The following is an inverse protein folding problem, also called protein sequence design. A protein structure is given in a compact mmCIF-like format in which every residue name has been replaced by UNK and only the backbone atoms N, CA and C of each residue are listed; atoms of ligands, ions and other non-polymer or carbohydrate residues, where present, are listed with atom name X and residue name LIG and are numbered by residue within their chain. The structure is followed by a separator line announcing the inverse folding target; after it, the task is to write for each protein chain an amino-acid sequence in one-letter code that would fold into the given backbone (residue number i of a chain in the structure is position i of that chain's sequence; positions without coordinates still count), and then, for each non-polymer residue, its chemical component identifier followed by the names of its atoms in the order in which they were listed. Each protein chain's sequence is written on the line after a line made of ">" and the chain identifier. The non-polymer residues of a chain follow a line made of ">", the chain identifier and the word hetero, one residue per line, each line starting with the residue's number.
data_IF_755173969574
#
_entry.id   IF_755173969574
#
_cell.length_a   1.000
_cell.length_b   1.000
_cell.length_c   1.000
_cell.angle_alpha   90.00
_cell.angle_beta   90.00
_cell.angle_gamma   90.00
#
_symmetry.space_group_name_H-M   'P 1'
#
loop_
_entity.id
_entity.type
_entity.pdbx_description
1 polymer ?
#
# COMPACT_ATOMS: atom_id res chain seq x y z
N UNK A 1 -25.07 3.62 -24.44
CA UNK A 1 -23.96 4.07 -24.07
C UNK A 1 -23.05 2.96 -23.01
N UNK A 2 -22.21 2.47 -23.87
CA UNK A 2 -21.44 1.93 -23.26
C UNK A 2 -20.14 2.90 -22.64
N UNK A 3 -20.66 3.43 -21.31
CA UNK A 3 -19.33 4.41 -20.40
C UNK A 3 -17.84 3.57 -21.71
N UNK A 4 -16.96 4.54 -21.96
CA UNK A 4 -16.07 4.02 -22.01
C UNK A 4 -15.50 3.92 -20.62
N UNK A 5 -15.15 3.12 -19.68
CA UNK A 5 -14.87 3.04 -18.33
C UNK A 5 -13.39 2.88 -18.30
N UNK A 6 -12.66 3.91 -18.17
CA UNK A 6 -11.19 4.66 -17.41
C UNK A 6 -11.02 3.20 -16.90
N UNK A 7 -9.52 3.00 -16.71
CA UNK A 7 -8.93 2.37 -15.24
C UNK A 7 -8.94 2.65 -14.10
N UNK A 8 -9.08 4.40 -14.25
CA UNK A 8 -8.94 5.37 -13.35
C UNK A 8 -10.50 5.64 -12.96
N UNK A 9 -10.48 6.19 -11.36
CA UNK A 9 -12.12 6.96 -11.30
C UNK A 9 -11.87 8.23 -11.78
N UNK A 10 -10.52 8.98 -11.57
CA UNK A 10 -10.34 10.01 -12.06
C UNK A 10 -11.03 11.25 -10.62
N UNK A 11 -10.85 10.63 -9.27
CA UNK A 11 -11.28 11.47 -8.35
C UNK A 11 -10.55 11.16 -7.42
N UNK A 12 -10.06 12.06 -6.15
CA UNK A 12 -8.90 11.84 -5.11
C UNK A 12 -10.13 12.14 -3.86
N UNK A 13 -10.06 12.06 -2.99
CA UNK A 13 -11.35 12.50 -1.27
C UNK A 13 -9.68 13.29 -0.51
N UNK A 14 -10.63 14.48 -0.50
CA UNK A 14 -9.07 15.28 0.65
C UNK A 14 -9.63 15.84 1.70
N UNK A 15 -9.48 15.21 2.84
CA UNK A 15 -9.78 15.24 4.11
C UNK A 15 -8.92 16.25 5.24
N UNK A 16 -9.52 17.86 5.58
CA UNK A 16 -8.80 18.15 6.62
C UNK A 16 -9.13 18.20 7.72
N UNK A 17 -8.45 17.11 8.25
CA UNK A 17 -8.52 16.58 10.00
C UNK A 17 -8.66 17.53 11.48
N UNK A 18 -8.38 18.75 10.95
CA UNK A 18 -8.71 20.29 12.03
C UNK A 18 -9.91 20.94 11.48
N UNK A 19 -10.21 21.02 10.61
CA UNK A 19 -11.45 21.32 10.22
C UNK A 19 -12.94 20.48 9.96
N UNK A 20 -12.46 19.13 9.57
CA UNK A 20 -13.55 17.83 9.57
C UNK A 20 -13.91 18.26 8.56
N UNK A 21 -13.24 18.65 7.27
CA UNK A 21 -13.72 19.19 5.97
C UNK A 21 -13.41 17.90 4.59
N UNK A 22 -14.43 17.57 4.48
CA UNK A 22 -14.29 16.04 3.67
C UNK A 22 -14.34 16.94 2.07
N UNK A 23 -14.13 16.49 1.01
CA UNK A 23 -13.95 17.31 -0.42
C UNK A 23 -13.46 16.64 -1.00
N UNK A 24 -14.08 16.46 -2.78
CA UNK A 24 -13.61 16.20 -3.79
C UNK A 24 -12.86 16.30 -4.58
N UNK A 25 -11.89 16.01 -5.65
CA UNK A 25 -11.27 16.41 -6.46
C UNK A 25 -11.11 15.54 -7.95
N UNK A 26 -11.60 16.05 -8.84
CA UNK A 26 -11.38 15.71 -10.22
C UNK A 26 -9.97 16.47 -10.52
N UNK A 27 -9.32 14.67 -11.07
CA UNK A 27 -7.65 14.79 -11.48
C UNK A 27 -7.85 14.91 -13.00
N UNK A 28 -7.36 15.68 -13.71
CA UNK A 28 -7.00 15.43 -15.19
C UNK A 28 -6.58 14.15 -15.45
N UNK A 29 -7.05 14.14 -17.16
CA UNK A 29 -6.28 12.41 -17.30
C UNK A 29 -4.79 12.36 -17.81
N UNK A 30 -4.27 14.09 -18.25
CA UNK A 30 -2.93 14.11 -18.17
C UNK A 30 -2.14 13.72 -16.87
N UNK A 31 -3.06 13.36 -16.11
CA UNK A 31 -1.75 13.32 -14.81
C UNK A 31 -1.62 11.84 -14.50
N UNK A 32 -2.63 10.88 -15.08
CA UNK A 32 -2.67 9.60 -15.31
C UNK A 32 -1.96 9.33 -16.22
N UNK A 33 -1.96 9.50 -17.27
CA UNK A 33 -1.25 9.34 -19.02
C UNK A 33 0.67 9.38 -18.29
N UNK A 34 0.83 11.06 -17.76
CA UNK A 34 2.13 10.95 -17.79
C UNK A 34 2.66 10.19 -16.52
N UNK A 35 1.50 10.04 -15.24
CA UNK A 35 2.28 9.81 -13.84
C UNK A 35 2.11 8.33 -13.04
N UNK A 36 0.47 8.34 -13.74
CA UNK A 36 -0.01 7.04 -13.84
C UNK A 36 -0.60 7.16 -12.43
N UNK A 37 -1.23 6.21 -11.34
CA UNK A 37 -1.75 6.43 -10.28
C UNK A 37 -0.67 6.02 -8.94
N UNK A 38 -1.14 5.76 -7.55
CA UNK A 38 -0.35 5.62 -6.59
C UNK A 38 0.97 6.54 -6.40
N UNK A 39 2.29 6.28 -6.34
CA UNK A 39 3.56 6.56 -6.46
C UNK A 39 3.12 8.09 -6.84
N UNK A 40 2.97 7.91 -8.33
CA UNK A 40 3.57 9.37 -9.38
C UNK A 40 1.71 10.37 -9.07
N UNK A 41 0.97 9.83 -8.83
CA UNK A 41 -0.53 10.91 -8.39
C UNK A 41 0.20 11.73 -6.91
N UNK A 42 0.73 10.24 -5.87
CA UNK A 42 1.01 11.10 -4.74
C UNK A 42 2.07 12.26 -4.85
N UNK A 43 3.38 11.56 -5.58
CA UNK A 43 4.21 12.77 -5.85
C UNK A 43 3.20 14.16 -6.68
N UNK A 44 2.42 14.35 -7.63
CA UNK A 44 1.90 15.32 -7.66
C UNK A 44 1.16 16.00 -7.06
N UNK A 45 0.00 15.37 -6.53
CA UNK A 45 -0.47 16.20 -5.13
C UNK A 45 0.54 16.44 -4.06
N UNK A 46 1.12 15.64 -3.80
CA UNK A 46 2.05 16.70 -2.37
C UNK A 46 2.59 17.59 -3.43
N UNK A 47 3.55 17.19 -4.47
CA UNK A 47 4.42 18.34 -4.57
C UNK A 47 3.77 19.91 -5.07
N UNK A 48 2.61 19.86 -5.22
CA UNK A 48 1.40 20.82 -5.68
C UNK A 48 0.72 21.52 -4.43
N UNK A 49 0.49 21.00 -3.32
CA UNK A 49 -0.47 21.21 -1.68
C UNK A 49 0.36 21.36 -0.99
N UNK A 50 1.59 20.46 -0.60
CA UNK A 50 2.41 20.18 0.59
C UNK A 50 3.86 21.45 0.70
N UNK A 51 3.27 22.65 1.66
CA UNK A 51 4.77 23.75 1.57
C UNK A 51 6.11 22.47 2.04
N UNK A 52 7.27 22.99 1.08
CA UNK A 52 8.45 22.27 1.39
C UNK A 52 9.08 22.46 2.35
N UNK A 53 9.03 23.61 3.34
CA UNK A 53 9.15 23.41 4.77
C UNK A 53 8.45 22.56 5.61
N UNK A 54 7.56 22.33 5.63
CA UNK A 54 6.15 21.22 6.47
C UNK A 54 7.40 20.60 7.12
N UNK A 55 6.61 20.18 8.56
CA UNK A 55 7.08 19.86 9.82
C UNK A 55 6.64 18.23 9.34
N UNK A 56 7.49 17.26 9.09
CA UNK A 56 7.02 15.69 8.62
C UNK A 56 6.29 15.32 9.84
N UNK A 57 5.71 15.72 11.08
CA UNK A 57 4.78 15.63 12.11
C UNK A 57 3.77 16.45 12.09
N UNK A 58 3.69 17.57 11.82
CA UNK A 58 2.95 18.43 11.66
C UNK A 58 1.84 18.72 11.29
N UNK A 59 0.86 19.55 10.78
CA UNK A 59 -0.59 19.88 10.69
C UNK A 59 -0.10 20.15 8.89
N UNK A 60 0.66 20.36 8.43
CA UNK A 60 0.95 20.93 6.89
C UNK A 60 1.59 19.90 5.79
N UNK A 61 2.16 18.64 6.83
CA UNK A 61 2.40 17.36 6.31
C UNK A 61 1.33 16.71 5.71
N UNK A 62 0.86 16.24 4.43
CA UNK A 62 0.32 15.15 4.26
C UNK A 62 0.62 14.24 4.08
N UNK A 63 -0.60 12.80 4.26
CA UNK A 63 -0.80 11.66 4.14
C UNK A 63 -1.58 11.15 2.85
N UNK A 64 -0.78 10.49 2.22
CA UNK A 64 -1.78 10.08 1.18
C UNK A 64 -1.96 8.39 1.18
N UNK A 65 -3.00 7.75 0.97
CA UNK A 65 -3.27 6.56 0.38
C UNK A 65 -4.11 6.08 -0.60
N UNK A 66 -3.29 5.64 -1.66
CA UNK A 66 -3.41 5.52 -2.96
C UNK A 66 -3.07 3.88 -3.34
N UNK A 67 -4.32 3.98 -4.54
CA UNK A 67 -4.66 2.58 -5.32
C UNK A 67 -3.36 2.63 -6.33
N UNK A 68 -3.02 1.75 -7.19
CA UNK A 68 -2.50 1.25 -8.33
C UNK A 68 -3.54 1.76 -8.91
N UNK A 69 -2.29 1.96 -10.49
CA UNK A 69 -3.57 1.90 -11.84
C UNK A 69 -4.45 1.02 -11.95
N UNK A 70 -4.07 -0.33 -11.81
CA UNK A 70 -4.63 -1.75 -12.55
C UNK A 70 -5.09 -2.12 -11.39
N UNK A 71 -5.29 -1.54 -10.25
CA UNK A 71 -6.40 -2.12 -9.40
C UNK A 71 -7.72 -2.17 -9.72
N UNK A 72 -8.30 -3.46 -9.60
CA UNK A 72 -9.35 -3.67 -9.79
C UNK A 72 -9.51 -3.93 -11.50
N UNK A 73 -8.79 -4.27 -12.58
CA UNK A 73 -8.85 -3.98 -13.56
C UNK A 73 -9.17 -5.35 -14.14
N UNK A 74 -9.07 -6.21 -13.65
CA UNK A 74 -8.87 -8.10 -13.58
C UNK A 74 -6.95 -8.54 -14.06
N UNK A 75 -7.01 -7.41 -13.94
CA UNK A 75 -5.06 -7.60 -13.95
C UNK A 75 -4.58 -8.42 -12.55
N UNK A 76 -3.66 -10.02 -12.43
CA UNK A 76 -2.90 -10.03 -11.40
C UNK A 76 -2.23 -9.55 -10.72
N UNK A 77 -1.75 -9.85 -9.51
CA UNK A 77 -0.85 -9.35 -8.25
C UNK A 77 -1.09 -7.66 -8.41
N UNK A 78 -2.33 -7.08 -8.58
CA UNK A 78 -2.27 -5.30 -8.63
C UNK A 78 -3.15 -4.86 -7.55
N UNK A 79 -3.51 -5.78 -6.12
CA UNK A 79 -3.88 -4.93 -5.21
C UNK A 79 -3.09 -4.12 -4.55
N UNK A 80 -2.17 -3.81 -4.50
CA UNK A 80 -1.49 -3.09 -3.76
C UNK A 80 -2.12 -1.70 -3.57
N UNK A 81 -1.32 -1.55 -2.48
CA UNK A 81 -1.75 0.34 -2.41
C UNK A 81 -0.62 0.87 -1.74
N UNK A 82 -0.13 2.44 -1.80
CA UNK A 82 0.94 3.11 -0.85
C UNK A 82 0.21 4.09 -0.02
N UNK A 83 0.81 4.34 0.95
CA UNK A 83 1.53 5.57 1.78
C UNK A 83 2.59 6.57 1.50
N UNK A 84 1.93 7.44 1.13
CA UNK A 84 3.19 8.79 0.70
C UNK A 84 2.94 9.71 1.79
N UNK A 85 4.17 10.57 2.19
CA UNK A 85 4.32 12.14 2.63
C UNK A 85 5.61 12.22 2.72
N UNK A 86 5.97 13.76 3.68
CA UNK A 86 7.13 13.81 3.98
C UNK A 86 7.63 12.79 5.18
N UNK A 87 8.98 12.22 5.27
CA UNK A 87 8.97 11.20 6.34
C UNK A 87 9.63 11.87 7.11
N UNK A 88 9.02 11.41 8.60
CA UNK A 88 10.23 12.07 9.67
C UNK A 88 10.98 11.68 10.28
N UNK A 89 11.63 10.17 9.21
CA UNK A 89 12.33 9.75 9.36
C UNK A 89 13.89 10.17 8.74
N UNK A 90 13.23 10.60 7.32
CA UNK A 90 14.67 11.25 6.60
C UNK A 90 14.15 12.52 6.61
N UNK A 91 13.61 12.95 6.92
CA UNK A 91 13.11 14.88 6.15
C UNK A 91 12.80 14.73 4.77
N UNK A 92 12.80 13.76 3.94
CA UNK A 92 12.72 14.35 2.70
C UNK A 92 11.36 13.06 2.35
N UNK A 93 10.98 12.71 0.91
CA UNK A 93 9.72 12.11 0.47
C UNK A 93 9.82 10.53 1.31
N UNK A 94 8.55 10.43 1.84
CA UNK A 94 8.71 8.93 2.34
C UNK A 94 7.12 8.11 1.48
N UNK A 95 7.52 6.85 1.18
CA UNK A 95 6.61 6.07 0.95
C UNK A 95 6.75 4.92 1.64
N UNK A 96 5.30 3.75 1.06
CA UNK A 96 5.92 2.64 2.07
C UNK A 96 4.70 1.98 1.09
N UNK A 97 5.17 0.44 0.47
CA UNK A 97 3.95 -0.13 -0.05
C UNK A 97 3.24 -1.34 0.97
N UNK A 98 2.09 -1.65 0.72
CA UNK A 98 1.52 -2.55 0.84
C UNK A 98 0.65 -3.47 0.27
N UNK A 99 -0.08 -4.71 0.83
CA UNK A 99 -0.83 -5.59 -0.58
C UNK A 99 -2.29 -5.96 0.24
N UNK A 100 -3.29 -6.48 0.34
CA UNK A 100 -4.18 -7.11 1.05
C UNK A 100 -5.22 -6.62 0.11
N UNK A 101 -6.37 -6.18 0.63
CA UNK A 101 -7.72 -5.83 -0.18
C UNK A 101 -7.72 -4.22 -0.57
N UNK A 102 -7.10 -3.54 0.62
CA UNK A 102 -6.99 -1.71 0.84
C UNK A 102 -7.13 -1.13 -0.57
N UNK A 103 -6.30 -1.74 -1.63
CA UNK A 103 -6.25 -1.07 -2.92
C UNK A 103 -8.14 -1.09 -3.71
N UNK A 104 -8.27 -1.74 -4.21
CA UNK A 104 -9.30 -2.32 -4.59
C UNK A 104 -10.55 -1.31 -3.96
N UNK A 105 -10.52 -1.62 -2.34
CA UNK A 105 -11.05 -0.93 -1.81
C UNK A 105 -11.13 1.13 -1.73
N UNK A 106 -10.46 1.26 -2.18
CA UNK A 106 -10.06 2.79 -2.56
C UNK A 106 -10.69 2.91 -3.97
N UNK A 107 -10.87 2.07 -4.94
CA UNK A 107 -11.32 2.54 -6.19
C UNK A 107 -13.26 2.05 -6.02
N UNK A 108 -13.57 1.05 -5.05
CA UNK A 108 -14.93 0.59 -4.71
C UNK A 108 -15.46 2.14 -4.09
N UNK A 109 -15.05 3.17 -3.69
CA UNK A 109 -15.47 3.98 -2.56
C UNK A 109 -14.82 5.04 -4.01
N UNK A 110 -14.76 4.90 -5.31
CA UNK A 110 -14.60 5.83 -6.16
C UNK A 110 -13.73 6.74 -6.08
N UNK A 111 -12.40 6.51 -5.50
CA UNK A 111 -11.09 7.01 -5.47
C UNK A 111 -10.10 6.42 -6.17
N UNK A 112 -9.01 7.25 -6.55
CA UNK A 112 -8.13 6.96 -6.79
C UNK A 112 -6.99 6.66 -5.58
N UNK A 113 -7.19 7.86 -5.07
CA UNK A 113 -6.48 8.28 -3.43
C UNK A 113 -7.02 8.78 -2.89
N UNK A 114 -6.62 8.81 -1.10
CA UNK A 114 -7.63 9.45 -0.21
C UNK A 114 -6.06 10.56 0.58
N UNK A 115 -6.40 11.58 0.75
CA UNK A 115 -5.40 12.35 1.18
C UNK A 115 -5.70 13.14 2.70
N UNK A 116 -4.84 13.15 3.73
CA UNK A 116 -5.36 13.71 4.76
C UNK A 116 -3.94 14.95 5.63
N UNK A 117 -4.57 16.07 5.80
CA UNK A 117 -4.04 17.02 5.84
C UNK A 117 -4.44 17.63 7.49
N UNK A 118 -3.75 18.46 8.31
CA UNK A 118 -4.00 18.50 9.55
C UNK A 118 -3.84 18.11 10.27
N UNK A 119 -4.38 18.10 12.05
CA UNK A 119 -4.32 17.56 12.65
C UNK A 119 -6.11 17.16 13.57
N UNK A 120 -6.35 16.08 13.97
CA UNK A 120 -7.60 16.23 14.38
C UNK A 120 -7.07 16.63 16.02
N UNK A 121 -8.27 17.48 16.52
CA UNK A 121 -8.32 17.61 18.22
C UNK A 121 -8.68 16.00 19.46
N UNK A 122 -9.07 15.00 18.48
CA UNK A 122 -8.97 13.87 18.90
C UNK A 122 -8.93 12.55 17.93
N UNK A 123 -9.03 11.29 18.85
CA UNK A 123 -8.65 10.49 17.51
C UNK A 123 -9.73 10.05 17.23
N UNK A 124 -9.82 9.71 15.85
CA UNK A 124 -10.65 9.88 14.76
C UNK A 124 -10.40 8.63 13.76
N UNK A 125 -11.49 8.31 13.02
CA UNK A 125 -10.96 7.36 12.05
C UNK A 125 -12.11 7.73 10.87
N UNK A 126 -11.25 7.69 9.33
CA UNK A 126 -12.35 7.63 8.49
C UNK A 126 -13.52 6.53 8.15
N UNK A 127 -14.60 6.72 7.88
CA UNK A 127 -15.50 5.63 7.14
C UNK A 127 -15.86 6.15 6.28
N UNK A 128 -15.65 5.43 4.78
CA UNK A 128 -16.26 5.94 3.69
C UNK A 128 -16.92 4.83 2.95
N UNK A 129 -18.32 5.10 2.21
CA UNK A 129 -18.68 3.58 1.62
C UNK A 129 -19.46 4.79 0.21
N UNK A 130 -20.86 3.63 -0.06
CA UNK A 130 -21.33 4.36 -1.46
C UNK A 130 -22.09 5.68 -1.13
N UNK A 131 -22.62 5.66 0.06
CA UNK A 131 -23.00 7.13 0.70
C UNK A 131 -22.45 8.21 0.94
N UNK A 132 -21.00 8.00 1.08
CA UNK A 132 -20.05 9.42 1.50
C UNK A 132 -18.74 9.02 2.08
N UNK A 133 -18.44 9.86 2.77
CA UNK A 133 -16.92 9.84 3.37
C UNK A 133 -17.41 10.88 4.86
N UNK A 134 -17.26 9.78 5.97
CA UNK A 134 -17.43 11.02 7.55
C UNK A 134 -16.04 10.52 8.48
N UNK A 135 -15.70 11.68 9.44
CA UNK A 135 -14.88 11.23 9.96
C UNK A 135 -15.63 11.12 11.41
N UNK A 136 -15.25 9.55 12.32
CA UNK A 136 -16.29 9.52 13.17
C UNK A 136 -15.12 9.42 14.62
N UNK A 137 -15.46 9.48 15.63
CA UNK A 137 -14.64 8.91 17.05
C UNK A 137 -13.88 7.68 17.32
N UNK A 138 -12.63 7.87 17.47
CA UNK A 138 -11.99 6.93 17.53
C UNK A 138 -11.21 6.55 19.05
N UNK A 139 -11.68 7.41 20.25
CA UNK A 139 -11.37 7.34 21.39
C UNK A 139 -11.17 6.00 22.12
N UNK A 140 -12.23 4.83 21.69
CA UNK A 140 -12.19 3.92 22.59
C UNK A 140 -11.28 2.59 21.61
N UNK A 141 -10.63 3.01 20.63
CA UNK A 141 -9.60 2.45 19.56
C UNK A 141 -8.44 3.01 19.93
N UNK A 142 -8.30 4.12 20.48
CA UNK A 142 -6.43 4.72 20.91
C UNK A 142 -6.36 3.68 22.18
N UNK A 143 -4.71 3.65 21.97
CA UNK A 143 -4.00 2.28 22.74
C UNK A 143 -4.17 1.29 22.52
N UNK A 144 -5.19 0.95 21.65
CA UNK A 144 -5.15 -0.66 20.99
C UNK A 144 -4.44 -1.48 19.88
N UNK A 145 -4.33 -2.33 20.03
CA UNK A 145 -3.38 -3.51 19.30
C UNK A 145 -3.92 -3.18 17.73
N UNK A 146 -3.08 -3.19 16.42
CA UNK A 146 -3.84 -2.76 14.90
C UNK A 146 -4.45 -3.76 15.03
N UNK A 147 -4.44 -5.10 14.82
CA UNK A 147 -5.01 -6.25 14.26
C UNK A 147 -6.48 -6.19 15.06
N UNK A 148 -6.40 -6.07 16.71
CA UNK A 148 -7.40 -5.70 17.68
C UNK A 148 -8.24 -4.56 17.10
N UNK A 149 -8.14 -3.63 16.82
CA UNK A 149 -8.89 -2.63 16.26
C UNK A 149 -8.99 -2.69 14.75
N UNK A 150 -8.03 -3.55 13.87
CA UNK A 150 -8.75 -3.85 12.50
C UNK A 150 -10.32 -4.45 12.78
N UNK A 151 -10.37 -5.76 13.11
CA UNK A 151 -11.12 -6.69 14.10
C UNK A 151 -12.33 -5.95 14.46
N UNK A 152 -12.20 -5.14 15.61
CA UNK A 152 -13.47 -4.06 16.14
C UNK A 152 -13.83 -3.30 15.07
N UNK A 153 -13.17 -2.65 14.12
CA UNK A 153 -13.99 -1.69 12.95
C UNK A 153 -14.25 -2.89 11.79
N UNK A 154 -13.88 -3.61 11.67
CA UNK A 154 -14.80 -4.73 10.92
C UNK A 154 -16.02 -5.70 11.32
N UNK A 155 -16.36 -5.46 12.90
CA UNK A 155 -17.43 -6.17 13.44
C UNK A 155 -18.46 -4.74 13.01
N UNK A 156 -18.11 -3.39 14.15
CA UNK A 156 -19.02 -2.20 13.76
C UNK A 156 -19.08 -1.51 12.47
N UNK A 157 -18.58 -1.42 11.44
CA UNK A 157 -18.66 -1.07 10.46
C UNK A 157 -18.62 -2.00 9.58
N UNK A 158 -19.62 -3.15 9.88
CA UNK A 158 -19.72 -4.15 8.98
C UNK A 158 -21.07 -3.62 7.99
N UNK A 159 -21.54 -3.33 6.77
CA UNK A 159 -22.51 -3.44 6.25
C UNK A 159 -23.18 -5.12 5.49
N UNK A 160 -23.74 -5.12 3.88
CA UNK A 160 -23.65 -6.00 3.69
C UNK A 160 -22.19 -6.90 3.28
N UNK A 161 -21.14 -6.24 3.09
CA UNK A 161 -19.71 -6.62 3.20
C UNK A 161 -19.10 -6.29 3.68
N UNK A 162 -18.11 -7.02 4.50
CA UNK A 162 -16.99 -6.62 5.16
C UNK A 162 -15.80 -5.30 4.57
N UNK A 163 -15.76 -4.43 5.31
CA UNK A 163 -14.92 -3.25 5.20
C UNK A 163 -13.49 -3.88 4.78
N UNK A 164 -12.72 -2.65 4.57
CA UNK A 164 -11.51 -3.16 4.31
C UNK A 164 -10.68 -1.94 5.27
N UNK A 165 -10.01 -2.18 6.05
CA UNK A 165 -9.24 -1.61 6.77
C UNK A 165 -7.75 -1.48 7.19
N UNK A 166 -7.31 0.04 7.34
CA UNK A 166 -5.69 0.22 7.53
C UNK A 166 -5.87 0.78 8.87
N UNK A 167 -4.86 0.45 9.72
CA UNK A 167 -4.89 1.06 10.87
C UNK A 167 -3.27 0.97 11.51
N UNK A 168 -3.16 2.09 12.56
CA UNK A 168 -2.10 2.12 13.49
C UNK A 168 -1.99 1.09 14.73
N UNK A 169 -1.53 0.89 14.92
CA UNK A 169 -0.82 0.66 16.80
C UNK A 169 -0.48 1.42 17.18
N UNK A 170 -0.15 0.81 18.82
CA UNK A 170 0.70 2.32 19.85
C UNK A 170 1.64 2.69 19.37
N UNK A 171 2.87 2.21 18.59
CA UNK A 171 3.81 2.67 17.87
C UNK A 171 3.29 3.56 16.97
N UNK A 172 2.56 3.66 15.94
CA UNK A 172 1.98 5.03 15.24
C UNK A 172 1.44 6.18 15.96
N UNK A 173 0.44 5.56 17.34
CA UNK A 173 -0.01 6.51 18.26
C UNK A 173 0.96 7.19 18.80
N UNK A 174 2.48 6.66 19.70
CA UNK A 174 3.57 7.21 20.18
C UNK A 174 4.49 7.57 19.21
N UNK A 175 4.11 8.01 17.84
CA UNK A 175 4.83 8.76 16.69
C UNK A 175 6.57 7.67 17.18
N UNK A 176 6.49 6.63 17.07
CA UNK A 176 7.36 5.63 16.64
C UNK A 176 8.02 5.85 15.22
N UNK A 177 8.93 6.44 14.74
CA UNK A 177 9.73 7.05 13.24
C UNK A 177 9.93 5.79 13.00
N UNK A 178 9.89 4.33 13.35
CA UNK A 178 9.91 3.05 12.47
C UNK A 178 8.23 2.75 12.43
N UNK A 179 7.17 3.14 12.79
CA UNK A 179 5.88 2.73 12.98
C UNK A 179 5.39 2.83 11.02
N UNK A 180 4.58 1.75 10.84
CA UNK A 180 3.92 1.62 9.75
C UNK A 180 2.73 1.54 10.23
N UNK A 181 1.70 1.66 9.18
CA UNK A 181 0.05 1.32 9.02
C UNK A 181 -0.11 -0.67 8.45
N UNK A 182 -1.08 -0.58 9.30
CA UNK A 182 -1.10 -2.08 9.06
C UNK A 182 -2.51 -2.69 8.71
N UNK A 183 -2.76 -3.38 8.02
CA UNK A 183 -4.26 -4.06 7.24
C UNK A 183 -3.86 -5.48 7.23
N UNK A 184 -5.36 -6.21 6.92
CA UNK A 184 -5.35 -7.51 6.16
C UNK A 184 -4.56 -8.57 7.45
N UNK A 185 -4.73 -8.38 8.48
CA UNK A 185 -4.03 -9.22 9.59
C UNK A 185 -2.40 -9.18 9.84
N UNK A 186 -2.26 -7.95 9.73
CA UNK A 186 -0.75 -7.53 10.06
C UNK A 186 0.01 -7.83 8.81
N UNK A 187 -0.83 -7.29 7.53
CA UNK A 187 0.37 -6.76 6.69
C UNK A 187 1.00 -5.28 6.99
N UNK A 188 2.10 -4.97 6.40
CA UNK A 188 2.41 -3.46 6.98
C UNK A 188 2.68 -3.00 6.05
N UNK A 189 2.43 -1.39 5.49
CA UNK A 189 2.92 -0.48 4.86
C UNK A 189 4.38 -0.11 6.17
N UNK A 190 5.52 -0.60 6.09
CA UNK A 190 6.59 -0.61 7.10
C UNK A 190 7.42 0.79 7.47
N UNK A 191 7.78 1.19 6.29
CA UNK A 191 8.81 2.07 6.12
C UNK A 191 8.55 3.60 6.42
N UNK A 192 9.45 4.60 6.13
CA UNK A 192 9.41 5.62 6.11
C UNK A 192 8.87 6.78 7.39
N UNK A 193 8.51 5.73 8.26
CA UNK A 193 7.31 6.55 9.19
C UNK A 193 5.98 6.77 9.11
N UNK A 194 5.74 6.18 8.10
CA UNK A 194 3.84 6.81 7.72
C UNK A 194 3.26 6.18 8.90
N UNK A 195 3.57 5.24 9.53
CA UNK A 195 2.45 5.06 11.05
C UNK A 195 2.74 6.42 11.90
N UNK A 196 3.91 6.47 12.31
CA UNK A 196 3.60 7.85 12.75
C UNK A 196 3.35 9.29 12.25
N UNK A 197 3.10 9.56 11.17
CA UNK A 197 2.42 10.73 10.41
C UNK A 197 1.19 10.76 10.66
N UNK A 198 0.70 9.15 10.26
CA UNK A 198 -0.90 8.94 10.57
C UNK A 198 -1.19 8.92 11.92
N UNK A 199 -0.22 8.73 13.29
CA UNK A 199 -0.45 9.17 14.18
C UNK A 199 -0.54 10.52 14.97
N UNK A 200 0.79 10.82 14.68
CA UNK A 200 0.76 12.69 14.39
C UNK A 200 -0.74 13.60 14.15
N UNK A 201 -1.77 12.74 13.18
CA UNK A 201 -2.60 13.45 13.01
C UNK A 201 -3.61 12.98 13.62
N UNK A 202 -3.69 12.18 15.20
CA UNK A 202 -5.00 11.56 15.13
C UNK A 202 -5.49 10.78 14.79
N UNK A 203 -5.14 10.18 13.40
CA UNK A 203 -6.11 9.41 12.64
C UNK A 203 -5.60 8.08 13.28
N UNK A 204 -6.43 7.35 13.78
CA UNK A 204 -6.84 6.12 14.50
C UNK A 204 -6.67 4.66 12.93
N UNK A 205 -7.76 4.71 12.09
CA UNK A 205 -7.82 4.23 10.69
C UNK A 205 -8.63 4.86 9.55
N UNK A 206 -8.50 3.89 8.53
CA UNK A 206 -9.51 4.54 7.31
C UNK A 206 -9.93 3.15 7.07
N UNK A 207 -11.09 3.00 6.89
CA UNK A 207 -12.54 2.64 6.73
C UNK A 207 -13.14 2.39 5.80
N UNK A 208 -12.90 1.62 4.62
CA UNK A 208 -13.71 1.16 3.35
C UNK A 208 -14.54 0.31 3.64
N UNK A 209 -15.88 0.64 2.64
CA UNK A 209 -16.80 0.20 2.38
C UNK A 209 -17.42 -0.03 1.02
N UNK A 210 -16.89 0.90 0.27
CA UNK A 210 -17.92 1.25 -0.90
C UNK A 210 -17.84 -0.27 -2.15
N UNK A 211 -18.94 -0.27 -2.88
CA UNK A 211 -19.11 -1.35 -3.69
C UNK A 211 -19.35 -0.89 -5.30
N UNK A 212 -18.75 0.18 -5.58
CA UNK A 212 -18.88 0.58 -6.80
C UNK A 212 -17.99 -0.44 -8.13
N UNK A 213 -18.04 -0.06 -9.03
CA UNK A 213 -17.57 -1.24 -10.15
C UNK A 213 -15.98 -0.20 -10.72
N UNK A 214 -15.02 -0.91 -10.77
CA UNK A 214 -13.55 -0.62 -11.15
C UNK A 214 -14.07 -1.23 -12.87
N UNK A 215 -13.33 0.24 -13.27
CA UNK A 215 -13.60 0.24 -15.09
C UNK A 215 -12.10 -0.37 -15.51
N UNK A 216 -12.50 -0.60 -16.83
CA UNK A 216 -11.20 -1.13 -17.82
C UNK A 216 -12.23 -0.91 -19.23
N UNK A 217 -10.97 -0.58 -20.11
CA UNK A 217 -11.28 0.28 -21.60
C UNK A 217 -11.51 -1.07 -22.17
N UNK A 218 -10.86 -1.92 -22.42
CA UNK A 218 -11.22 -3.37 -23.10
C UNK A 218 -10.67 -4.40 -21.80
N UNK A 219 -11.94 -4.72 -21.79
CA UNK A 219 -12.23 -5.96 -21.30
C UNK A 219 -11.55 -7.53 -21.44
N UNK A 220 -11.70 -7.57 -22.73
CA UNK A 220 -11.37 -8.65 -23.16
C UNK A 220 -9.56 -9.05 -23.29
N UNK A 221 -8.86 -8.21 -24.00
CA UNK A 221 -7.46 -7.97 -24.41
C UNK A 221 -7.28 -8.16 -22.68
N UNK A 222 -7.45 -7.49 -21.71
CA UNK A 222 -7.43 -7.67 -20.12
C UNK A 222 -6.91 -9.31 -19.65
N UNK A 223 -8.48 -9.68 -19.86
CA UNK A 223 -9.01 -10.87 -19.42
C UNK A 223 -8.05 -11.95 -20.34
N UNK A 224 -7.26 -11.76 -21.42
CA UNK A 224 -6.75 -12.68 -22.48
C UNK A 224 -5.15 -12.21 -21.70
N UNK A 225 -4.59 -11.34 -21.44
CA UNK A 225 -3.08 -10.66 -20.86
C UNK A 225 -3.31 -11.32 -19.31
N UNK A 226 -3.86 -11.27 -18.32
CA UNK A 226 -4.39 -11.95 -16.97
C UNK A 226 -3.93 -13.94 -17.17
N UNK A 227 -4.64 -14.39 -18.23
CA UNK A 227 -4.75 -15.69 -18.54
C UNK A 227 -3.61 -16.11 -19.07
N UNK A 228 -3.19 -15.53 -19.64
CA UNK A 228 -1.36 -15.84 -20.19
C UNK A 228 -0.70 -15.64 -19.53
N UNK A 229 -0.42 -14.73 -18.51
CA UNK A 229 0.53 -14.20 -17.16
C UNK A 229 0.24 -15.61 -15.95
N UNK A 230 -1.16 -15.58 -15.81
CA UNK A 230 -1.50 -16.58 -14.77
C UNK A 230 -1.18 -18.21 -15.63
N UNK A 231 -1.23 -18.79 -16.52
CA UNK A 231 -0.53 -19.69 -17.19
C UNK A 231 0.87 -19.63 -17.11
N UNK A 232 1.73 -18.74 -17.60
CA UNK A 232 3.38 -18.62 -16.86
C UNK A 232 3.17 -19.00 -15.50
N UNK A 233 2.89 -18.17 -14.54
CA UNK A 233 2.74 -18.63 -13.30
C UNK A 233 3.01 -19.87 -12.53
N UNK A 234 1.61 -20.50 -13.30
CA UNK A 234 1.04 -21.63 -12.86
C UNK A 234 2.48 -22.84 -13.12
N UNK A 235 2.73 -22.74 -14.59
CA UNK A 235 3.76 -23.29 -15.12
C UNK A 235 5.40 -23.57 -14.65
N UNK A 236 5.51 -22.21 -14.17
CA UNK A 236 6.98 -21.93 -13.03
C UNK A 236 6.80 -22.70 -11.96
N UNK A 237 7.91 -23.71 -11.97
CA UNK A 237 7.81 -24.60 -10.63
C UNK A 237 9.35 -25.20 -10.96
N UNK A 238 9.66 -25.00 -9.67
CA UNK A 238 11.22 -25.19 -9.40
C UNK A 238 11.46 -27.00 -9.71
N UNK A 239 12.96 -27.36 -10.49
CA UNK A 239 12.73 -28.00 -10.55
C UNK A 239 12.80 -29.47 -9.32
N UNK A 240 11.79 -30.41 -9.15
CA UNK A 240 11.78 -31.42 -7.88
C UNK A 240 13.29 -31.36 -7.58
N UNK A 241 14.28 -31.66 -8.15
CA UNK A 241 15.87 -31.94 -7.72
C UNK A 241 16.33 -30.49 -7.00
N UNK A 242 16.30 -29.35 -7.08
CA UNK A 242 16.25 -28.50 -7.07
C UNK A 242 15.42 -28.04 -5.57
N UNK A 243 16.63 -28.76 -4.51
CA UNK A 243 15.72 -28.43 -3.11
C UNK A 243 16.37 -26.93 -2.13
N UNK A 244 16.19 -26.77 -1.50
CA UNK A 244 16.26 -25.57 -0.64
C UNK A 244 17.36 -25.68 0.34
N UNK A 245 17.77 -27.09 0.19
CA UNK A 245 18.87 -26.78 1.12
C UNK A 245 20.41 -26.75 0.04
N UNK A 246 20.65 -26.79 -1.30
CA UNK A 246 21.14 -26.74 -2.48
C UNK A 246 21.08 -25.14 -2.66
N UNK A 247 20.43 -24.47 -1.97
CA UNK A 247 20.37 -22.82 -2.10
C UNK A 247 21.53 -21.69 -1.93
N UNK A 248 22.26 -22.85 -1.20
CA UNK A 248 23.54 -21.67 -0.46
C UNK A 248 24.90 -22.39 -0.97
N UNK A 249 25.18 -23.67 -1.79
CA UNK A 249 25.95 -23.73 -2.83
C UNK A 249 26.14 -23.08 -4.25
N UNK A 250 24.61 -22.65 -4.52
CA UNK A 250 24.23 -22.21 -6.10
C UNK A 250 24.61 -20.67 -5.26
N UNK A 251 24.46 -20.20 -4.36
CA UNK A 251 24.56 -18.72 -4.36
C UNK A 251 26.55 -18.24 -4.04
N UNK A 252 27.16 -19.43 -3.18
CA UNK A 252 28.65 -19.51 -3.44
C UNK A 252 29.15 -19.58 -4.30
N UNK A 253 28.48 -20.33 -5.51
CA UNK A 253 29.23 -20.34 -7.43
C UNK A 253 28.81 -18.99 -7.71
N UNK A 254 27.45 -18.28 -7.40
CA UNK A 254 26.78 -17.13 -8.25
C UNK A 254 27.74 -16.35 -7.44
N UNK A 255 28.30 -15.73 -6.51
CA UNK A 255 29.21 -14.65 -5.58
C UNK A 255 30.55 -14.59 -6.35
N UNK A 256 30.96 -16.03 -6.76
CA UNK A 256 32.34 -16.30 -7.48
C UNK A 256 31.98 -15.51 -8.87
N UNK A 257 30.69 -15.48 -9.22
CA UNK A 257 31.02 -14.90 -10.38
C UNK A 257 31.21 -13.23 -10.92
N UNK A 258 32.29 -12.77 -12.12
CA UNK A 258 32.95 -11.93 -11.89
C UNK A 258 31.86 -11.06 -13.17
N UNK A 259 30.97 -11.59 -13.58
CA UNK A 259 29.67 -10.43 -14.12
C UNK A 259 28.25 -10.91 -13.46
N UNK A 260 27.85 -9.92 -13.06
CA UNK A 260 26.41 -10.15 -12.41
C UNK A 260 25.45 -10.09 -14.07
N UNK A 261 24.07 -10.68 -13.89
CA UNK A 261 23.01 -10.46 -15.25
C UNK A 261 21.88 -10.08 -14.32
N UNK A 262 21.04 -9.32 -15.20
CA UNK A 262 19.55 -9.57 -14.69
C UNK A 262 18.83 -10.65 -14.67
N UNK A 263 18.64 -11.54 -13.86
CA UNK A 263 17.77 -12.73 -13.73
C UNK A 263 16.13 -12.61 -14.39
N UNK A 264 16.04 -13.33 -15.20
CA UNK A 264 14.46 -13.04 -15.64
C UNK A 264 13.45 -13.60 -14.37
N UNK A 265 12.07 -12.48 -14.45
CA UNK A 265 11.42 -12.64 -13.29
C UNK A 265 10.48 -13.74 -13.21
N UNK A 266 10.63 -14.49 -14.18
CA UNK A 266 10.32 -16.05 -14.07
C UNK A 266 10.82 -16.85 -13.01
N UNK A 267 12.13 -16.61 -13.36
CA UNK A 267 12.77 -17.66 -12.36
C UNK A 267 12.72 -16.55 -10.79
N UNK A 268 11.95 -16.00 -10.25
CA UNK A 268 11.79 -15.42 -9.00
C UNK A 268 10.66 -15.92 -8.74
N UNK A 269 9.67 -16.11 -9.92
CA UNK A 269 8.33 -16.83 -9.18
C UNK A 269 8.59 -18.31 -8.39
N UNK A 270 9.57 -18.77 -9.41
CA UNK A 270 9.78 -20.32 -9.40
C UNK A 270 9.97 -20.86 -7.69
N UNK A 271 11.53 -20.08 -7.29
CA UNK A 271 11.39 -19.98 -5.85
C UNK A 271 10.42 -19.24 -4.94
N UNK A 272 9.89 -18.02 -5.07
CA UNK A 272 8.92 -17.40 -4.46
C UNK A 272 7.51 -18.51 -4.25
N UNK A 273 7.48 -19.18 -5.20
CA UNK A 273 6.43 -19.93 -5.21
C UNK A 273 6.00 -21.11 -4.01
N UNK A 274 6.95 -21.50 -4.35
CA UNK A 274 7.35 -22.69 -3.12
C UNK A 274 8.10 -22.25 -1.89
N UNK A 275 8.81 -21.19 -1.97
CA UNK A 275 9.39 -20.86 -0.63
C UNK A 275 9.06 -19.52 0.17
N UNK A 276 8.37 -19.05 -0.65
CA UNK A 276 7.97 -17.46 -0.48
C UNK A 276 9.76 -16.72 -0.23
N UNK A 277 9.34 -15.50 0.09
CA UNK A 277 10.25 -14.47 0.18
C UNK A 277 12.17 -14.98 0.99
N UNK A 278 11.62 -15.92 2.15
CA UNK A 278 12.28 -16.45 3.03
C UNK A 278 13.56 -17.48 2.07
N UNK A 279 13.27 -17.93 1.01
CA UNK A 279 14.07 -18.30 0.15
C UNK A 279 15.31 -17.10 -0.37
N UNK A 280 14.98 -16.36 -0.01
CA UNK A 280 16.50 -15.25 -0.20
C UNK A 280 17.39 -15.44 0.94
N UNK A 281 16.64 -15.24 2.27
CA UNK A 281 17.69 -15.53 3.49
C UNK A 281 18.63 -16.80 3.44
N UNK A 282 18.44 -17.99 2.93
CA UNK A 282 19.17 -19.18 2.67
C UNK A 282 20.27 -18.62 1.72
N UNK A 283 19.86 -17.84 0.32
CA UNK A 283 20.76 -17.71 -1.02
C UNK A 283 21.71 -16.18 -0.35
N UNK A 284 21.37 -15.57 0.51
CA UNK A 284 22.55 -14.15 0.92
C UNK A 284 23.53 -14.95 1.92
N UNK A 285 23.46 -16.01 2.48
CA UNK A 285 24.30 -16.18 3.83
C UNK A 285 25.50 -16.20 3.28
N UNK A 286 26.14 -16.78 2.00
CA UNK A 286 27.30 -17.04 1.49
C UNK A 286 27.56 -16.24 0.53
N UNK A 287 27.01 -15.70 0.11
CA UNK A 287 27.55 -14.07 -0.35
C UNK A 287 27.95 -12.34 0.04
N UNK A 288 27.45 -13.09 1.93
CA UNK A 288 27.41 -11.86 2.59
C UNK A 288 26.60 -10.97 2.81
N UNK A 289 25.08 -10.96 1.71
CA UNK A 289 23.86 -10.38 1.83
C UNK A 289 23.21 -10.41 2.80
N UNK A 290 23.52 -11.63 3.77
CA UNK A 290 22.28 -11.66 5.00
C UNK A 290 23.09 -10.87 6.40
N UNK A 291 22.36 -10.05 6.88
CA UNK A 291 22.70 -9.06 7.89
C UNK A 291 23.08 -9.84 9.27
N UNK A 292 24.49 -10.42 9.23
CA UNK A 292 24.36 -11.05 11.02
C UNK A 292 25.56 -9.79 12.33
N UNK A 293 24.97 -10.17 13.33
CA UNK A 293 25.06 -9.05 14.15
C UNK A 293 25.51 -7.66 14.19
N UNK A 294 24.40 -7.28 13.20
CA UNK A 294 25.35 -5.65 12.38
C UNK A 294 25.88 -5.21 11.37
N UNK A 295 25.62 -6.72 10.75
CA UNK A 295 27.02 -6.72 9.67
C UNK A 295 28.16 -6.55 9.68
N UNK A 296 28.13 -6.95 11.73
CA UNK A 296 29.46 -7.72 11.80
C UNK A 296 30.22 -8.94 11.68
N UNK A 297 29.31 -9.60 10.83
CA UNK A 297 29.80 -11.04 10.86
C UNK A 297 29.62 -11.59 9.24
#
# INVERSE_FOLDING_TARGET
>A
MKRDMKGYTGRILIVDLSTFGIREEEIPDRVYENLLSGIGLGAYFLYKHMPADADPLGPDNILGLLSGLLTGSGSLMTGRWMAVCKSPLTGGWGDANCGGTFAPAIKQCGYDAIFFKGISEKPVYLYADDDGAELRDAAHLWGKDAIETEDILRKECRKKKKPDVVVIGPAGEKLSLIAGISNSGGRIAARSGVGAVMGSKRLKAVVLNGSGRVGIQDREAMKAYSKEFAEKVKNANLPKFLKGALFPLLSMFMAGAKKSSTVDGMMSVMMTKKYGTASNNTMGLPNGDTPVKNWKG
#
